data_IF_461438051050
#
_entry.id   IF_461438051050
#
_cell.length_a   1.000
_cell.length_b   1.000
_cell.length_c   1.000
_cell.angle_alpha   90.00
_cell.angle_beta   90.00
_cell.angle_gamma   90.00
#
_symmetry.space_group_name_H-M   'P 1'
#
loop_
_entity.id
_entity.type
_entity.pdbx_description
1 polymer ?
#
# COMPACT_ATOMS: atom_id res chain seq x y z
N UNK A 1 16.80 9.80 -20.20
CA UNK A 1 17.16 10.32 -19.21
C UNK A 1 16.59 11.31 -17.58
N UNK A 2 16.37 12.35 -18.41
CA UNK A 2 15.36 13.36 -17.51
C UNK A 2 13.76 12.96 -17.48
N UNK A 3 13.43 12.58 -18.14
CA UNK A 3 11.66 12.02 -18.17
C UNK A 3 11.78 10.40 -16.93
N UNK A 4 12.49 10.11 -17.09
CA UNK A 4 12.26 8.71 -16.07
C UNK A 4 12.71 9.19 -14.45
N UNK A 5 14.21 10.09 -14.60
CA UNK A 5 14.18 10.67 -13.47
C UNK A 5 13.05 11.64 -12.43
N UNK A 6 12.26 12.49 -13.35
CA UNK A 6 10.58 13.50 -13.54
C UNK A 6 9.83 12.27 -13.04
N UNK A 7 9.42 10.89 -13.54
CA UNK A 7 8.71 10.26 -13.00
C UNK A 7 9.07 9.45 -11.38
N UNK A 8 10.24 9.21 -11.63
CA UNK A 8 10.81 8.30 -10.29
C UNK A 8 10.32 9.29 -8.87
N UNK A 9 10.68 10.66 -9.15
CA UNK A 9 10.67 11.79 -7.84
C UNK A 9 9.03 11.85 -7.81
N UNK A 10 8.12 11.86 -8.83
CA UNK A 10 6.81 11.74 -8.66
C UNK A 10 5.94 10.83 -8.49
N UNK A 11 6.58 9.40 -8.58
CA UNK A 11 5.76 8.49 -7.89
C UNK A 11 6.24 8.03 -6.98
N UNK A 12 7.19 8.09 -6.43
CA UNK A 12 8.33 7.78 -4.91
C UNK A 12 7.68 7.84 -3.80
N UNK A 13 6.49 9.00 -3.79
CA UNK A 13 5.73 9.20 -2.54
C UNK A 13 4.47 8.18 -2.45
N UNK A 14 3.84 8.27 -3.43
CA UNK A 14 2.70 6.97 -3.74
C UNK A 14 3.50 5.79 -3.61
N UNK A 15 4.28 5.43 -3.97
CA UNK A 15 5.40 3.94 -4.37
C UNK A 15 5.86 3.72 -2.31
N UNK A 16 5.97 4.77 -2.03
CA UNK A 16 6.73 4.59 -0.53
C UNK A 16 5.28 4.15 0.37
N UNK A 17 4.28 5.03 0.50
CA UNK A 17 2.80 5.28 1.10
C UNK A 17 2.60 3.45 0.82
N UNK A 18 2.09 3.18 -0.55
CA UNK A 18 2.18 1.50 -1.01
C UNK A 18 2.83 0.73 -0.17
N UNK A 19 4.13 0.99 -0.35
CA UNK A 19 5.57 -0.18 0.28
C UNK A 19 4.57 -0.28 1.69
N UNK A 20 4.75 0.91 2.66
CA UNK A 20 4.29 0.93 4.11
C UNK A 20 3.07 -0.10 3.99
N UNK A 21 2.20 0.14 3.10
CA UNK A 21 0.49 -0.44 3.40
C UNK A 21 1.16 -2.37 3.37
N UNK A 22 1.98 -2.42 2.45
CA UNK A 22 2.29 -3.83 1.86
C UNK A 22 2.90 -4.59 3.11
N UNK A 23 3.69 -3.88 3.89
CA UNK A 23 4.95 -3.86 4.76
C UNK A 23 3.94 -4.42 5.98
N UNK A 24 3.23 -3.36 6.56
CA UNK A 24 2.55 -3.20 7.19
C UNK A 24 1.10 -4.67 7.69
N UNK A 25 0.43 -4.78 6.37
CA UNK A 25 -0.42 -5.94 6.02
C UNK A 25 0.45 -7.14 5.93
N UNK A 26 1.81 -7.34 5.78
CA UNK A 26 2.30 -8.65 5.31
C UNK A 26 2.29 -8.98 7.13
N UNK A 27 3.63 -8.15 8.05
CA UNK A 27 3.35 -7.62 9.58
C UNK A 27 2.65 -8.71 10.29
N UNK A 28 1.10 -7.84 9.61
CA UNK A 28 -0.45 -7.89 10.51
C UNK A 28 -0.23 -9.89 10.31
N UNK A 29 -0.07 -10.39 9.08
CA UNK A 29 -0.02 -11.57 8.18
C UNK A 29 0.57 -13.00 8.70
N UNK A 30 1.65 -12.19 9.12
CA UNK A 30 2.90 -12.97 10.05
C UNK A 30 2.59 -13.12 11.38
N UNK A 31 2.03 -12.18 11.76
CA UNK A 31 1.63 -11.88 13.29
C UNK A 31 -0.08 -13.07 13.55
N UNK A 32 -0.81 -12.75 12.44
CA UNK A 32 -2.13 -14.31 12.76
C UNK A 32 -1.48 -15.52 12.44
N UNK A 33 -1.03 -15.46 11.22
CA UNK A 33 -0.03 -17.14 11.87
C UNK A 33 0.21 -17.61 12.34
N UNK A 34 1.60 -16.46 13.01
CA UNK A 34 1.96 -17.01 14.47
C UNK A 34 0.92 -17.09 15.39
N UNK A 35 -0.27 -16.85 15.90
CA UNK A 35 -1.38 -16.93 17.01
C UNK A 35 -2.33 -18.31 16.41
N UNK A 36 -2.48 -18.57 14.88
CA UNK A 36 -2.87 -19.70 14.73
C UNK A 36 -2.48 -20.53 14.95
N UNK A 37 -1.28 -20.53 14.58
CA UNK A 37 -0.24 -22.00 14.28
C UNK A 37 0.25 -22.19 15.26
N UNK A 38 0.73 -21.09 15.58
CA UNK A 38 2.48 -21.40 16.88
C UNK A 38 1.67 -20.93 18.29
N UNK A 39 1.40 -20.31 18.58
CA UNK A 39 0.86 -19.50 20.11
C UNK A 39 -0.21 -20.17 20.77
N UNK A 40 -1.24 -21.48 19.67
CA UNK A 40 -2.65 -21.48 19.54
C UNK A 40 -3.71 -21.31 19.53
N UNK A 41 -4.94 -21.87 19.75
CA UNK A 41 -6.03 -21.57 19.27
C UNK A 41 -6.99 -20.73 20.22
N UNK A 42 -7.41 -19.54 19.94
CA UNK A 42 -8.72 -18.44 20.65
C UNK A 42 -9.28 -17.77 20.05
N UNK A 43 -10.81 -17.92 19.70
CA UNK A 43 -11.82 -17.75 19.57
C UNK A 43 -12.03 -16.45 19.81
N UNK A 44 -10.91 -15.63 20.41
CA UNK A 44 -10.96 -14.07 20.00
C UNK A 44 -10.25 -14.37 19.02
N UNK A 45 -9.31 -14.92 18.31
CA UNK A 45 -8.15 -14.56 17.28
C UNK A 45 -9.59 -14.26 16.11
N UNK A 46 -10.37 -14.96 15.93
CA UNK A 46 -11.12 -15.15 14.16
C UNK A 46 -12.17 -14.49 14.09
N UNK A 47 -12.19 -13.28 15.03
CA UNK A 47 -12.93 -11.45 15.53
C UNK A 47 -12.35 -11.47 14.26
N UNK A 48 -13.68 -10.50 13.32
CA UNK A 48 -12.55 -9.46 12.18
C UNK A 48 -11.60 -8.33 12.74
N UNK A 49 -12.33 -8.27 14.18
CA UNK A 49 -11.85 -7.11 14.90
C UNK A 49 -10.26 -7.23 16.13
N UNK A 50 -9.98 -8.47 15.51
CA UNK A 50 -8.56 -9.05 15.99
C UNK A 50 -7.66 -7.87 15.83
N UNK A 51 -6.58 -8.11 16.66
CA UNK A 51 -5.74 -6.44 16.48
C UNK A 51 -5.04 -7.27 15.55
N UNK A 52 -4.55 -8.60 15.26
CA UNK A 52 -3.78 -8.94 13.73
C UNK A 52 -4.66 -8.54 12.43
N UNK A 53 -5.68 -8.71 12.62
CA UNK A 53 -6.83 -8.40 11.50
C UNK A 53 -6.57 -6.56 11.17
N UNK A 54 -6.61 -6.27 12.38
CA UNK A 54 -6.72 -4.28 12.61
C UNK A 54 -5.52 -4.56 11.57
N UNK A 55 -4.41 -4.71 12.05
CA UNK A 55 -3.15 -4.32 11.03
C UNK A 55 -3.57 -4.87 9.98
N UNK A 56 -3.76 -5.91 9.16
CA UNK A 56 -3.99 -6.44 8.03
C UNK A 56 -4.65 -5.33 7.57
N UNK A 57 -5.71 -4.77 7.31
CA UNK A 57 -6.67 -3.90 7.23
C UNK A 57 -6.44 -3.05 7.03
N UNK A 58 -5.66 -2.77 7.82
CA UNK A 58 -5.12 -1.09 8.27
C UNK A 58 -4.16 -1.16 6.72
N UNK A 59 -2.99 -2.12 6.64
CA UNK A 59 -1.95 -1.90 5.99
C UNK A 59 -2.27 -2.40 4.20
N UNK A 60 -3.85 -2.70 4.26
CA UNK A 60 -4.29 -2.76 3.00
C UNK A 60 -5.20 -1.94 2.27
N UNK A 61 -5.59 -1.08 3.62
CA UNK A 61 -6.09 0.61 3.08
C UNK A 61 -5.11 1.45 2.84
N UNK A 62 -4.06 1.51 3.72
CA UNK A 62 -2.58 2.34 3.41
C UNK A 62 -2.00 2.15 2.19
N UNK A 63 -2.17 0.61 1.65
CA UNK A 63 -1.50 0.43 0.66
C UNK A 63 -2.47 1.05 -0.82
N UNK A 64 -3.78 0.78 -0.90
CA UNK A 64 -4.70 1.76 -1.79
C UNK A 64 -4.94 2.95 -1.52
N UNK A 65 -4.42 3.72 -0.53
CA UNK A 65 -4.35 5.10 -0.44
C UNK A 65 -3.08 5.36 -1.11
N UNK A 66 -1.85 5.20 -1.10
CA UNK A 66 -0.64 4.97 -2.13
C UNK A 66 -1.16 5.46 -3.16
N UNK A 67 -1.25 3.76 -3.76
CA UNK A 67 -2.10 3.89 -4.97
C UNK A 67 -3.25 4.99 -5.62
N UNK A 68 -4.05 5.25 -5.06
CA UNK A 68 -4.77 6.20 -5.37
C UNK A 68 -4.24 7.79 -5.33
N UNK A 69 -3.65 8.12 -4.27
CA UNK A 69 -2.36 9.16 -4.73
C UNK A 69 -1.53 9.18 -5.78
N UNK A 70 -1.45 7.95 -6.27
CA UNK A 70 -0.19 7.94 -7.39
C UNK A 70 -1.42 8.24 -8.81
N UNK A 71 -2.59 7.39 -8.81
CA UNK A 71 -3.18 8.16 -10.04
C UNK A 71 -3.66 9.50 -9.84
N UNK A 72 -3.75 10.36 -8.68
CA UNK A 72 -4.52 11.43 -8.41
C UNK A 72 -3.04 12.58 -9.06
N UNK A 73 -1.82 12.34 -8.38
CA UNK A 73 -0.93 12.82 -9.20
C UNK A 73 -0.45 12.90 -10.20
N UNK A 74 -0.95 11.09 -11.03
CA UNK A 74 -0.42 11.55 -12.47
C UNK A 74 -1.40 12.34 -13.11
N UNK A 75 -3.15 11.86 -12.71
CA UNK A 75 -3.88 13.04 -13.57
C UNK A 75 -3.37 14.47 -13.61
N UNK A 76 -3.55 14.54 -12.38
CA UNK A 76 -3.38 16.74 -11.78
C UNK A 76 -1.92 17.12 -12.30
N UNK A 77 -0.94 16.45 -12.43
CA UNK A 77 0.35 16.67 -12.70
C UNK A 77 0.82 16.71 -14.08
N UNK A 78 -0.07 16.06 -15.00
CA UNK A 78 0.38 15.77 -16.20
C UNK A 78 -0.59 16.50 -17.19
N UNK A 79 -1.52 17.09 -16.78
CA UNK A 79 -2.87 17.59 -17.74
C UNK A 79 -3.20 16.96 -19.24
N UNK A 80 -4.62 17.70 -19.25
CA UNK A 80 -4.49 17.60 -20.87
C UNK A 80 -3.58 17.36 -21.90
N UNK A 81 -2.96 16.43 -22.83
CA UNK A 81 -2.59 16.47 -23.95
C UNK A 81 -0.99 16.79 -23.74
N UNK A 82 -0.30 16.50 -22.37
CA UNK A 82 1.10 16.57 -22.38
C UNK A 82 1.55 14.34 -22.34
N UNK A 83 1.36 13.94 -23.70
CA UNK A 83 1.59 12.58 -24.14
C UNK A 83 3.44 13.30 -23.84
N UNK A 84 4.17 12.59 -23.55
CA UNK A 84 5.53 11.98 -23.67
C UNK A 84 5.30 11.41 -25.08
N UNK A 85 5.40 11.40 -25.45
CA UNK A 85 4.72 10.20 -26.83
C UNK A 85 4.72 11.05 -28.21
N UNK A 86 4.18 12.84 -27.81
CA UNK A 86 4.37 13.05 -28.92
C UNK A 86 5.55 14.20 -29.51
N UNK A 87 6.59 13.64 -29.33
CA UNK A 87 8.02 13.66 -29.76
C UNK A 87 8.33 12.94 -30.44
#
# INVERSE_FOLDING_TARGET
MATIARILKRAGGPFMLMGAGFFLAFAGLAGDYYQHEIAGFSPALESFFAPVHVMIFAGIIVAALGFLWGLLRITFTLGPGQSDWAD
#
